data_IF_425744379292
#
_entry.id   IF_425744379292
#
_cell.length_a   1.000
_cell.length_b   1.000
_cell.length_c   1.000
_cell.angle_alpha   90.00
_cell.angle_beta   90.00
_cell.angle_gamma   90.00
#
_symmetry.space_group_name_H-M   'P 1'
#
loop_
_entity.id
_entity.type
_entity.pdbx_description
1 polymer ?
#
# COMPACT_ATOMS: atom_id res chain seq x y z
N UNK A 1 15.82 -14.19 -23.95
CA UNK A 1 13.93 -14.57 -23.55
C UNK A 1 14.12 -15.22 -22.07
N UNK A 2 14.86 -15.52 -21.39
CA UNK A 2 14.81 -16.12 -19.86
C UNK A 2 15.18 -14.77 -18.67
N UNK A 3 16.32 -14.17 -19.24
CA UNK A 3 16.84 -13.17 -18.82
C UNK A 3 15.78 -11.44 -18.49
N UNK A 4 14.64 -11.68 -19.40
CA UNK A 4 14.03 -10.69 -19.70
C UNK A 4 12.69 -10.87 -18.62
N UNK A 5 12.54 -12.77 -18.26
CA UNK A 5 11.41 -12.68 -17.56
C UNK A 5 11.90 -12.84 -16.11
N UNK A 6 13.16 -13.07 -15.56
CA UNK A 6 13.56 -13.60 -14.11
C UNK A 6 13.40 -12.89 -13.27
N UNK A 7 13.45 -11.18 -13.11
CA UNK A 7 13.50 -10.16 -12.22
C UNK A 7 11.82 -9.74 -12.36
N UNK A 8 11.45 -10.07 -13.49
CA UNK A 8 9.65 -10.19 -12.86
C UNK A 8 9.29 -11.12 -12.47
N UNK A 9 10.07 -12.24 -12.71
CA UNK A 9 9.01 -13.83 -11.79
C UNK A 9 9.91 -13.26 -10.60
N UNK A 10 11.10 -13.02 -9.85
CA UNK A 10 11.62 -12.58 -8.44
C UNK A 10 10.58 -11.37 -8.17
N UNK A 11 10.46 -10.73 -8.70
CA UNK A 11 10.03 -9.59 -7.96
C UNK A 11 8.19 -9.82 -7.50
N UNK A 12 7.80 -10.60 -8.34
CA UNK A 12 6.20 -11.11 -8.03
C UNK A 12 6.47 -12.40 -7.08
N UNK A 13 7.44 -13.44 -6.74
CA UNK A 13 7.81 -14.00 -5.90
C UNK A 13 7.94 -12.91 -5.06
N UNK A 14 8.56 -12.27 -4.22
CA UNK A 14 9.27 -11.47 -3.32
C UNK A 14 8.31 -10.47 -2.88
N UNK A 15 6.92 -10.29 -3.82
CA UNK A 15 6.20 -9.42 -3.46
C UNK A 15 5.06 -10.19 -2.92
N UNK A 16 5.00 -11.66 -3.37
CA UNK A 16 3.82 -12.34 -2.69
C UNK A 16 4.25 -12.99 -1.39
N UNK A 17 5.21 -13.17 -1.06
CA UNK A 17 5.96 -13.09 -0.03
C UNK A 17 5.70 -12.49 1.14
N UNK A 18 5.87 -11.13 0.96
CA UNK A 18 5.44 -10.08 1.53
C UNK A 18 3.51 -10.06 1.83
N UNK A 19 3.07 -9.68 0.67
CA UNK A 19 1.60 -9.46 0.86
C UNK A 19 0.77 -10.94 1.44
N UNK A 20 1.09 -12.12 1.00
CA UNK A 20 0.81 -13.15 1.99
C UNK A 20 0.34 -12.93 3.32
N UNK A 21 1.14 -12.64 4.38
CA UNK A 21 1.58 -12.47 6.26
C UNK A 21 0.78 -11.23 6.04
N UNK A 22 0.97 -10.47 5.28
CA UNK A 22 0.33 -8.89 5.36
C UNK A 22 -1.40 -9.51 5.39
N UNK A 23 -1.78 -10.04 4.51
CA UNK A 23 -2.79 -10.18 3.88
C UNK A 23 -3.59 -11.46 5.24
N UNK A 24 -3.18 -12.06 6.16
CA UNK A 24 -3.40 -12.94 7.13
C UNK A 24 -3.70 -12.19 7.95
N UNK A 25 -2.42 -10.69 8.58
CA UNK A 25 -2.81 -9.95 9.29
C UNK A 25 -3.86 -9.00 9.46
N UNK A 26 -3.96 -8.52 8.08
CA UNK A 26 -5.31 -7.60 8.20
C UNK A 26 -7.00 -8.60 7.78
N UNK A 27 -6.87 -9.65 7.44
CA UNK A 27 -8.26 -10.72 7.74
C UNK A 27 -8.11 -10.44 9.32
N UNK A 28 -7.17 -10.50 10.31
CA UNK A 28 -7.44 -11.07 12.04
C UNK A 28 -7.78 -9.93 12.69
N UNK A 29 -7.79 -8.25 12.03
CA UNK A 29 -7.82 -7.32 12.22
C UNK A 29 -8.92 -7.19 11.76
N UNK A 30 -10.05 -7.88 11.15
CA UNK A 30 -11.46 -7.63 10.57
C UNK A 30 -11.30 -6.48 9.84
N UNK A 31 -10.07 -5.92 9.23
CA UNK A 31 -9.85 -5.08 8.25
C UNK A 31 -10.22 -4.94 6.55
N UNK A 32 -11.42 -5.27 6.03
CA UNK A 32 -11.57 -6.10 4.46
C UNK A 32 -11.62 -5.13 3.67
N UNK A 33 -11.69 -3.78 3.75
CA UNK A 33 -11.26 -2.52 3.05
C UNK A 33 -9.98 -2.23 3.20
N UNK A 34 -9.13 -2.18 3.40
CA UNK A 34 -7.89 -2.12 3.83
C UNK A 34 -6.99 -2.17 2.42
N UNK A 35 -6.97 -2.98 1.62
CA UNK A 35 -6.51 -3.47 0.33
C UNK A 35 -6.88 -2.27 -0.33
N UNK A 36 -8.46 -2.09 -0.66
CA UNK A 36 -8.93 -1.47 -1.75
C UNK A 36 -8.64 -0.15 -1.09
N UNK A 37 -8.71 0.75 0.11
CA UNK A 37 -8.20 1.83 0.44
C UNK A 37 -6.82 2.10 -0.23
N UNK A 38 -5.51 1.33 0.15
CA UNK A 38 -4.34 1.08 -0.77
C UNK A 38 -4.20 1.59 -1.71
N UNK A 39 -4.99 0.72 -2.61
CA UNK A 39 -4.84 0.65 -4.11
C UNK A 39 -5.39 2.18 -4.92
N UNK A 40 -6.54 2.50 -3.94
CA UNK A 40 -7.38 3.91 -4.64
C UNK A 40 -6.22 5.17 -4.04
N UNK A 41 -5.28 4.87 -3.04
CA UNK A 41 -4.64 5.89 -2.10
C UNK A 41 -3.56 5.97 -3.66
N UNK A 42 -2.85 4.74 -4.07
CA UNK A 42 -1.83 4.42 -4.47
C UNK A 42 -2.01 5.38 -6.37
N UNK A 43 -3.52 5.11 -6.90
CA UNK A 43 -3.51 5.65 -8.20
C UNK A 43 -3.87 6.76 -8.15
N UNK A 44 -4.51 7.68 -6.57
CA UNK A 44 -4.51 9.28 -6.12
C UNK A 44 -3.29 9.78 -5.97
N UNK A 45 -2.33 8.83 -5.99
CA UNK A 45 -0.59 9.32 -6.02
C UNK A 45 -0.13 9.53 -7.18
N UNK A 46 -0.29 8.55 -8.45
CA UNK A 46 0.46 8.45 -9.44
C UNK A 46 -0.12 9.75 -10.11
N UNK A 47 -1.80 10.16 -9.76
CA UNK A 47 -2.79 11.28 -10.73
C UNK A 47 -1.79 12.53 -9.67
N UNK A 48 -1.90 13.03 -8.80
CA UNK A 48 -1.02 14.08 -8.26
C UNK A 48 0.27 13.79 -9.10
N UNK A 49 1.46 12.56 -9.10
CA UNK A 49 2.59 13.02 -9.23
C UNK A 49 2.75 13.36 -10.99
N UNK A 50 1.46 12.91 -11.74
CA UNK A 50 1.71 13.30 -12.97
C UNK A 50 1.31 14.75 -13.19
N UNK A 51 0.42 15.26 -12.32
CA UNK A 51 -0.24 16.64 -12.54
C UNK A 51 0.93 17.37 -12.01
N UNK A 52 1.81 17.63 -10.90
CA UNK A 52 2.67 18.47 -10.08
C UNK A 52 3.81 18.13 -11.07
N UNK A 53 4.13 17.08 -12.39
CA UNK A 53 5.31 16.82 -12.48
C UNK A 53 6.13 16.25 -12.16
N UNK A 54 6.18 15.80 -10.87
CA UNK A 54 7.11 14.86 -10.25
C UNK A 54 7.07 13.62 -9.99
N UNK A 55 8.31 12.94 -9.50
CA UNK A 55 8.57 11.66 -10.22
C UNK A 55 7.27 11.07 -9.56
N UNK A 56 6.30 10.07 -10.02
CA UNK A 56 4.89 9.37 -9.47
C UNK A 56 5.34 7.93 -8.48
N UNK A 57 6.60 8.07 -8.21
CA UNK A 57 6.87 6.93 -6.91
C UNK A 57 7.41 7.79 -5.95
N UNK A 58 7.45 8.90 -5.61
CA UNK A 58 7.41 9.65 -4.31
C UNK A 58 6.04 10.37 -4.47
N UNK A 59 5.48 10.48 -5.38
CA UNK A 59 3.95 10.89 -5.06
C UNK A 59 3.09 10.12 -4.42
N UNK A 60 3.27 8.55 -5.08
CA UNK A 60 2.26 7.75 -4.22
C UNK A 60 2.81 7.50 -3.08
N UNK A 61 3.85 7.13 -2.58
CA UNK A 61 4.44 7.30 -1.30
C UNK A 61 4.11 7.93 -0.41
N UNK A 62 4.12 9.66 -0.69
CA UNK A 62 3.66 10.79 -0.21
C UNK A 62 1.89 10.54 0.24
N UNK A 63 1.53 10.40 -0.66
CA UNK A 63 -0.05 10.19 -0.89
C UNK A 63 -0.05 9.49 -0.11
N UNK A 64 -0.17 7.51 -0.09
CA UNK A 64 -0.25 7.13 0.65
C UNK A 64 0.30 7.28 2.09
N UNK A 65 1.47 7.53 2.23
CA UNK A 65 1.59 7.92 3.81
C UNK A 65 0.25 9.25 4.37
N UNK A 66 0.36 9.99 3.51
CA UNK A 66 -0.55 10.79 4.38
C UNK A 66 -2.20 10.32 4.11
N UNK A 67 -2.60 9.74 3.45
CA UNK A 67 -3.87 9.04 3.90
C UNK A 67 -3.62 7.40 4.79
N UNK A 68 -2.39 7.32 5.22
CA UNK A 68 -2.61 5.92 6.31
C UNK A 68 -2.45 7.11 7.73
N UNK A 69 -1.67 8.21 7.49
CA UNK A 69 -1.87 8.83 8.70
C UNK A 69 -3.22 9.50 9.26
N UNK A 70 -3.86 9.83 8.09
CA UNK A 70 -5.22 10.44 8.16
C UNK A 70 -6.38 9.81 8.81
N UNK A 71 -5.66 8.11 8.15
CA UNK A 71 -6.79 7.13 8.64
C UNK A 71 -6.39 6.70 10.16
N UNK A 72 -4.91 7.04 10.92
CA UNK A 72 -4.88 6.75 12.13
C UNK A 72 -5.01 8.16 13.35
N UNK A 73 -5.43 8.77 13.13
CA UNK A 73 -5.63 10.25 13.18
C UNK A 73 -7.28 9.86 13.30
N UNK A 74 -8.02 9.38 12.75
CA UNK A 74 -9.55 9.11 12.09
C UNK A 74 -9.97 8.24 13.75
N UNK A 75 -8.83 6.96 13.83
CA UNK A 75 -9.14 5.53 14.66
C UNK A 75 -9.18 6.07 15.93
N UNK A 76 -8.35 6.93 16.18
CA UNK A 76 -8.47 7.63 17.30
C UNK A 76 -9.61 8.30 18.08
N UNK A 77 -10.23 8.27 17.27
CA UNK A 77 -11.73 8.82 17.81
C UNK A 77 -12.73 7.90 17.45
N UNK A 78 -13.21 7.82 19.04
CA UNK A 78 -14.27 6.77 18.81
C UNK A 78 -15.62 6.59 18.71
N UNK A 79 -16.00 6.98 17.80
CA UNK A 79 -17.29 7.12 17.05
C UNK A 79 -17.82 6.08 15.81
N UNK A 80 -16.82 5.67 15.20
CA UNK A 80 -16.38 5.62 13.87
C UNK A 80 -15.95 3.97 13.90
N UNK A 81 -16.53 3.06 13.12
CA UNK A 81 -15.99 1.63 12.62
C UNK A 81 -15.07 2.03 11.64
N UNK A 82 -13.66 0.92 12.18
CA UNK A 82 -13.10 1.44 11.44
C UNK A 82 -13.03 0.80 9.83
N UNK A 83 -13.88 0.13 9.57
CA UNK A 83 -14.22 -0.56 8.18
C UNK A 83 -15.17 0.55 7.80
N UNK A 84 -15.48 1.61 8.66
CA UNK A 84 -16.57 2.61 7.65
C UNK A 84 -15.53 3.84 7.21
N UNK A 85 -14.63 3.53 8.37
CA UNK A 85 -13.13 4.73 7.82
C UNK A 85 -12.74 4.72 6.29
N UNK A 86 -12.16 2.99 6.87
CA UNK A 86 -11.48 2.70 5.66
C UNK A 86 -12.26 3.31 4.22
N UNK A 87 -13.80 2.45 3.84
CA UNK A 87 -14.59 2.43 2.72
C UNK A 87 -14.42 4.63 2.19
N UNK A 88 -15.28 5.14 3.63
CA UNK A 88 -15.00 6.56 3.08
C UNK A 88 -13.61 7.16 2.54
N UNK A 89 -12.33 6.52 3.04
CA UNK A 89 -11.44 7.35 2.41
C UNK A 89 -10.87 6.32 1.37
N UNK A 90 -11.51 5.17 0.81
CA UNK A 90 -11.22 4.17 -0.35
C UNK A 90 -11.84 5.28 -1.51
N UNK A 91 -13.51 5.55 -1.17
CA UNK A 91 -14.23 6.31 -2.27
C UNK A 91 -13.76 7.73 -2.61
N UNK A 92 -13.35 8.79 -1.52
CA UNK A 92 -12.52 9.62 -1.54
C UNK A 92 -11.44 9.78 -2.04
N UNK A 93 -10.66 8.84 -2.25
CA UNK A 93 -9.37 9.20 -2.82
C UNK A 93 -9.71 8.42 -4.30
N UNK A 94 -10.33 7.78 -4.79
CA UNK A 94 -10.63 7.43 -6.07
C UNK A 94 -11.39 8.43 -6.32
N UNK A 95 -12.20 9.33 -6.10
CA UNK A 95 -13.55 10.35 -6.53
C UNK A 95 -12.11 11.66 -6.68
N UNK A 96 -11.14 11.96 -6.08
CA UNK A 96 -10.42 12.85 -6.01
C UNK A 96 -9.24 12.37 -6.96
N UNK A 97 -8.55 11.21 -6.99
CA UNK A 97 -8.40 10.45 -8.03
C UNK A 97 -8.80 11.08 -9.47
N UNK A 98 -10.25 10.74 -9.28
CA UNK A 98 -10.67 10.32 -10.98
C UNK A 98 -10.62 12.48 -11.37
N UNK A 99 -11.08 13.24 -10.41
CA UNK A 99 -10.92 14.66 -10.57
C UNK A 99 -9.94 15.07 -11.04
N UNK A 100 -8.36 14.82 -10.25
CA UNK A 100 -7.20 15.01 -10.76
C UNK A 100 -6.60 14.43 -11.99
N UNK A 101 -7.24 13.05 -13.02
CA UNK A 101 -7.18 12.73 -14.08
C UNK A 101 -8.07 13.65 -15.19
N UNK A 102 -9.15 13.96 -14.52
CA UNK A 102 -10.30 14.28 -15.74
C UNK A 102 -9.57 15.89 -16.30
N UNK A 103 -8.48 16.91 -15.14
CA UNK A 103 -8.17 18.00 -15.38
C UNK A 103 -6.69 17.47 -16.32
N UNK A 104 -6.54 16.39 -16.34
CA UNK A 104 -5.46 15.94 -17.33
C UNK A 104 -6.03 15.66 -18.69
N UNK A 105 -6.42 16.35 -19.81
CA UNK A 105 -6.57 16.14 -20.74
C UNK A 105 -5.85 15.95 -22.11
N UNK A 106 -4.29 16.11 -21.49
CA UNK A 106 -3.29 15.53 -23.07
C UNK A 106 -2.49 14.82 -22.29
N UNK A 107 -2.45 14.15 -21.36
CA UNK A 107 -1.40 13.22 -21.12
C UNK A 107 -1.76 11.92 -21.21
N UNK A 108 -1.12 11.15 -22.33
CA UNK A 108 -1.26 9.62 -22.86
C UNK A 108 -0.26 9.18 -21.95
N UNK A 109 -1.15 9.01 -20.65
CA UNK A 109 -0.39 8.33 -19.87
C UNK A 109 -0.59 6.44 -19.41
N UNK A 110 0.20 5.70 -19.81
CA UNK A 110 -0.51 4.26 -19.48
C UNK A 110 0.05 4.40 -18.09
N UNK A 111 -1.39 4.47 -17.57
CA UNK A 111 -1.80 4.11 -16.02
C UNK A 111 -1.59 2.71 -15.51
N UNK A 112 -1.88 1.69 -16.52
CA UNK A 112 -1.07 0.40 -16.51
C UNK A 112 -0.16 0.00 -16.36
N UNK A 113 1.12 0.38 -17.28
CA UNK A 113 2.10 0.69 -16.73
C UNK A 113 2.71 1.37 -15.23
N UNK A 114 2.03 1.96 -15.01
CA UNK A 114 2.11 2.90 -13.93
C UNK A 114 1.93 1.86 -12.74
N UNK A 115 0.09 1.13 -12.72
CA UNK A 115 0.16 0.52 -11.56
C UNK A 115 0.72 -0.88 -11.75
N UNK A 116 0.40 -1.31 -12.52
CA UNK A 116 1.35 -3.15 -12.72
C UNK A 116 2.51 -3.13 -12.65
N UNK A 117 3.28 -1.67 -13.26
CA UNK A 117 4.47 -1.66 -13.17
C UNK A 117 5.21 -2.40 -14.47
N UNK A 118 6.25 -2.02 -14.83
CA UNK A 118 7.02 -2.40 -16.27
C UNK A 118 8.17 -2.61 -15.90
N UNK A 119 8.58 -4.18 -15.64
CA UNK A 119 9.65 -4.95 -14.97
C UNK A 119 10.63 -5.01 -15.98
N UNK A 120 10.21 -4.53 -17.15
CA UNK A 120 10.98 -5.08 -18.39
C UNK A 120 12.35 -4.46 -18.82
N UNK A 121 11.83 -2.97 -17.86
CA UNK A 121 13.05 -1.93 -17.99
C UNK A 121 14.54 -1.66 -17.41
N UNK A 122 15.77 -2.28 -18.25
CA UNK A 122 16.79 -1.83 -18.24
C UNK A 122 17.73 -1.24 -17.61
N UNK A 123 17.34 -1.12 -15.88
CA UNK A 123 18.13 0.06 -15.44
C UNK A 123 18.42 -0.75 -13.78
N UNK A 124 19.03 -1.76 -13.40
CA UNK A 124 19.82 -2.21 -12.54
C UNK A 124 19.26 -1.91 -11.05
N UNK A 125 19.62 -0.26 -11.30
CA UNK A 125 19.76 0.57 -9.80
C UNK A 125 18.18 0.08 -9.24
N UNK A 126 17.15 0.38 -10.59
CA UNK A 126 15.73 0.62 -9.80
C UNK A 126 14.73 -0.81 -9.11
N UNK A 127 15.77 -2.16 -9.94
CA UNK A 127 15.45 -3.46 -9.00
C UNK A 127 15.88 -3.62 -8.07
N UNK A 128 16.98 -3.54 -7.88
CA UNK A 128 17.94 -3.10 -6.13
C UNK A 128 17.46 -2.55 -5.35
N UNK A 129 16.53 -1.52 -5.71
CA UNK A 129 15.85 -0.44 -4.64
C UNK A 129 14.38 -1.00 -4.33
N UNK A 130 13.66 -1.92 -5.52
CA UNK A 130 12.56 -2.09 -4.84
C UNK A 130 12.95 -3.92 -4.16
N UNK A 131 13.78 -4.42 -4.67
CA UNK A 131 14.50 -5.80 -3.94
C UNK A 131 15.08 -4.96 -2.20
N UNK A 132 15.68 -3.93 -1.87
CA UNK A 132 15.48 -4.03 -0.55
C UNK A 132 14.40 -3.33 0.20
N UNK A 133 13.52 -2.66 -0.71
CA UNK A 133 12.35 -2.43 0.35
C UNK A 133 11.35 -3.54 0.89
N UNK A 134 11.28 -5.07 -0.02
CA UNK A 134 10.90 -5.67 0.20
C UNK A 134 11.33 -6.33 0.89
N UNK A 135 12.74 -6.49 1.26
CA UNK A 135 13.71 -7.26 2.17
C UNK A 135 13.51 -6.49 3.42
N UNK A 136 13.36 -5.27 3.73
CA UNK A 136 12.84 -4.17 4.65
C UNK A 136 11.53 -4.70 5.45
N UNK A 137 10.56 -4.68 4.78
CA UNK A 137 9.30 -5.17 5.12
C UNK A 137 8.81 -6.43 5.91
N UNK A 138 9.73 -7.33 5.23
CA UNK A 138 9.59 -9.23 5.55
C UNK A 138 10.70 -8.73 6.73
N UNK A 139 11.26 -8.20 6.47
CA UNK A 139 12.21 -8.32 7.98
C UNK A 139 11.61 -7.57 9.49
N UNK A 140 10.48 -6.20 8.78
CA UNK A 140 9.89 -5.67 9.94
C UNK A 140 8.75 -6.05 10.05
N UNK A 141 7.93 -7.28 9.30
CA UNK A 141 7.08 -8.15 9.68
C UNK A 141 7.54 -9.29 10.42
N UNK A 142 8.45 -9.76 10.22
CA UNK A 142 9.35 -11.01 10.83
C UNK A 142 9.39 -10.37 12.58
N UNK A 143 10.35 -9.01 12.37
CA UNK A 143 10.50 -8.90 14.13
C UNK A 143 9.49 -8.79 14.60
N UNK A 144 8.11 -8.14 14.15
CA UNK A 144 7.35 -7.74 14.67
C UNK A 144 6.13 -8.68 14.77
N UNK A 145 6.27 -9.89 14.54
CA UNK A 145 5.59 -11.28 14.27
C UNK A 145 4.71 -11.51 15.64
N UNK A 146 5.73 -11.25 16.46
CA UNK A 146 5.38 -11.60 17.94
C UNK A 146 4.41 -10.08 18.49
N UNK A 147 4.70 -9.00 18.42
CA UNK A 147 3.71 -8.37 18.74
C UNK A 147 2.30 -8.18 17.95
N UNK A 148 2.46 -8.66 16.63
CA UNK A 148 0.97 -8.37 16.01
C UNK A 148 -0.02 -9.60 16.21
N UNK A 149 1.34 -10.81 16.57
CA UNK A 149 0.53 -11.81 17.66
C UNK A 149 -0.33 -11.19 18.97
N UNK A 150 0.38 -11.33 20.00
CA UNK A 150 0.20 -10.47 20.96
C UNK A 150 -1.44 -9.51 20.80
N UNK A 151 -1.11 -8.83 19.71
CA UNK A 151 -2.52 -7.92 19.93
C UNK A 151 -3.88 -8.50 19.40
N UNK A 152 -3.34 -9.71 18.67
CA UNK A 152 -4.37 -10.22 18.12
C UNK A 152 -5.05 -11.35 19.62
N UNK A 153 -4.41 -12.07 20.39
CA UNK A 153 -4.87 -13.17 21.28
C UNK A 153 -5.56 -12.22 22.35
N UNK A 154 -5.40 -11.13 22.43
CA UNK A 154 -7.06 -10.28 23.34
C UNK A 154 -6.36 -9.81 24.44
N UNK A 155 -7.30 -8.73 25.28
CA UNK A 155 -6.95 -8.10 26.46
C UNK A 155 -6.90 -8.98 27.56
N UNK A 156 -7.65 -10.33 27.03
CA UNK A 156 -8.23 -10.89 28.57
C UNK A 156 -6.73 -11.29 29.46
N UNK A 157 -5.79 -11.55 29.26
CA UNK A 157 -4.69 -11.49 29.85
C UNK A 157 -4.14 -10.45 31.20
N UNK A 158 -4.55 -9.78 30.40
CA UNK A 158 -4.52 -8.56 31.94
C UNK A 158 -5.33 -8.01 33.04
N UNK A 159 -6.42 -8.88 32.72
CA UNK A 159 -7.74 -9.06 33.95
C UNK A 159 -7.50 -10.21 34.60
N UNK A 160 -6.26 -11.28 34.34
CA UNK A 160 -5.94 -12.18 35.12
C UNK A 160 -5.06 -12.49 35.82
N UNK A 161 -4.45 -11.16 36.61
CA UNK A 161 -3.39 -10.63 37.23
C UNK A 161 -3.40 -9.71 37.90
N UNK A 162 -4.56 -8.56 38.18
CA UNK A 162 -5.20 -7.92 38.95
C UNK A 162 -6.23 -8.27 40.31
#
# INVERSE_FOLDING_TARGET
MIELLLPGWLAGIMLACAAGPLGSFVVWRRMSYFGDTLAHASLLGVAFGLLLNVNPFYAVIAVTLMLAGGLVWLEKRPHLALDTLLGIMAHSALSLGLVVVSLMSNIRVDLMAYLFGDFTGGNAGRFDLYRHCVVIVLAILLWQWRNLLSMTISPIWRLSMA
#
